data_IF_010721232252
#
_entry.id   IF_010721232252
#
_cell.length_a   1.000
_cell.length_b   1.000
_cell.length_c   1.000
_cell.angle_alpha   90.00
_cell.angle_beta   90.00
_cell.angle_gamma   90.00
#
_symmetry.space_group_name_H-M   'P 1'
#
loop_
_entity.id
_entity.type
_entity.pdbx_description
1 polymer ?
#
# COMPACT_ATOMS: atom_id res chain seq x y z
N UNK A 1 -4.03 -14.18 4.87
CA UNK A 1 -4.07 -13.57 4.28
C UNK A 1 -3.89 -13.37 3.09
N UNK A 2 -4.61 -12.45 2.33
CA UNK A 2 -5.08 -12.42 1.02
C UNK A 2 -4.03 -11.61 0.13
N UNK A 3 -3.21 -12.04 -0.61
CA UNK A 3 -1.83 -11.56 -1.12
C UNK A 3 -1.67 -11.31 -2.57
N UNK A 4 -1.49 -9.87 -2.76
CA UNK A 4 -1.68 -9.01 -3.66
C UNK A 4 -0.50 -9.13 -4.34
N UNK A 5 -0.31 -8.82 -5.52
CA UNK A 5 0.88 -8.17 -6.20
C UNK A 5 1.41 -6.79 -6.97
N UNK A 6 2.09 -5.99 -6.55
CA UNK A 6 2.32 -4.36 -7.58
C UNK A 6 3.73 -4.73 -8.20
N UNK A 7 3.06 -4.32 -9.60
CA UNK A 7 4.70 -3.86 -10.30
C UNK A 7 5.06 -2.56 -9.53
N UNK A 8 6.36 -2.21 -9.66
CA UNK A 8 6.92 -1.15 -9.00
C UNK A 8 6.47 0.25 -10.06
N UNK A 9 6.42 -0.51 -11.76
CA UNK A 9 5.92 0.35 -12.59
C UNK A 9 4.88 0.67 -12.91
N UNK A 10 3.84 0.36 -11.83
CA UNK A 10 2.93 0.29 -12.00
C UNK A 10 2.01 1.70 -11.38
N UNK A 11 2.40 3.02 -11.04
CA UNK A 11 1.57 3.61 -10.24
C UNK A 11 0.23 4.37 -10.29
N UNK A 12 -0.06 3.70 -12.00
CA UNK A 12 -1.45 4.07 -12.20
C UNK A 12 -2.64 3.19 -10.65
N UNK A 13 -2.03 2.63 -10.19
CA UNK A 13 -3.12 1.69 -9.67
C UNK A 13 -3.29 1.91 -7.91
N UNK A 14 -1.74 3.09 -7.38
CA UNK A 14 -2.40 3.48 -6.04
C UNK A 14 -2.83 3.27 -4.84
N UNK A 15 -2.49 1.69 -4.68
CA UNK A 15 -2.64 1.03 -3.25
C UNK A 15 -1.69 1.37 -1.88
N UNK A 16 -2.93 1.84 -1.29
CA UNK A 16 -2.95 2.08 -0.25
C UNK A 16 -1.64 1.55 0.86
N UNK A 17 -1.79 0.11 0.51
CA UNK A 17 -0.47 -0.35 0.60
C UNK A 17 1.03 0.43 0.75
N UNK A 18 1.41 0.92 -0.51
CA UNK A 18 2.23 1.82 -0.91
C UNK A 18 2.64 3.09 -0.80
N UNK A 19 1.45 3.58 -0.19
CA UNK A 19 1.17 4.88 0.15
C UNK A 19 1.61 5.17 1.42
N UNK A 20 2.40 6.81 1.10
CA UNK A 20 3.49 7.54 1.88
C UNK A 20 1.88 7.96 3.43
N UNK A 21 1.15 8.02 2.77
CA UNK A 21 -0.04 8.77 3.88
C UNK A 21 -0.80 7.40 4.52
N UNK A 22 -0.35 5.98 4.21
CA UNK A 22 -0.75 5.20 4.81
C UNK A 22 0.29 4.37 5.68
N UNK A 23 -0.20 4.68 7.39
CA UNK A 23 0.38 4.66 8.55
C UNK A 23 0.94 2.85 9.04
N UNK A 24 1.59 2.58 7.80
CA UNK A 24 2.32 0.91 8.63
C UNK A 24 4.30 1.23 8.56
N UNK A 25 4.25 2.08 9.64
CA UNK A 25 5.44 2.38 9.31
C UNK A 25 6.96 1.31 9.39
N UNK A 26 6.72 0.34 9.89
CA UNK A 26 6.80 -0.96 10.29
C UNK A 26 6.92 -1.59 8.22
N UNK A 27 6.18 -0.93 7.41
CA UNK A 27 5.82 -1.42 5.96
C UNK A 27 5.48 -3.19 6.30
N UNK A 28 4.93 -3.73 6.78
CA UNK A 28 4.82 -5.21 8.20
C UNK A 28 3.49 -5.55 6.59
N UNK A 29 3.04 -4.61 5.80
CA UNK A 29 1.99 -5.02 5.22
C UNK A 29 2.57 -5.32 3.53
N UNK A 30 3.87 -4.92 3.27
CA UNK A 30 4.66 -5.27 1.61
C UNK A 30 5.71 -6.20 1.71
N UNK A 31 5.94 -6.83 0.83
CA UNK A 31 7.68 -7.50 0.77
C UNK A 31 7.95 -7.47 -0.53
N UNK A 32 9.20 -7.34 -0.67
CA UNK A 32 10.12 -6.84 -2.38
C UNK A 32 9.80 -8.32 -2.76
N UNK A 33 9.50 -8.82 -4.22
CA UNK A 33 9.77 -9.84 -4.95
C UNK A 33 11.07 -9.76 -5.98
N UNK A 34 11.25 -10.87 -6.36
CA UNK A 34 12.33 -10.92 -7.84
C UNK A 34 11.69 -9.92 -8.70
N UNK A 35 12.71 -9.00 -8.94
CA UNK A 35 12.83 -8.10 -10.15
C UNK A 35 11.71 -6.76 -9.45
N UNK A 36 11.21 -5.65 -10.21
CA UNK A 36 10.93 -4.98 -9.83
C UNK A 36 9.12 -5.02 -9.33
N UNK A 37 8.90 -6.28 -8.52
CA UNK A 37 7.61 -6.71 -8.03
C UNK A 37 8.07 -6.84 -6.26
N UNK A 38 6.21 -6.58 -6.32
CA UNK A 38 6.26 -6.28 -4.66
C UNK A 38 4.74 -7.35 -4.11
N UNK A 39 4.84 -7.82 -3.50
CA UNK A 39 3.91 -8.64 -2.77
C UNK A 39 3.65 -7.76 -1.54
N UNK A 40 2.11 -7.50 -1.41
CA UNK A 40 1.50 -7.10 -0.24
C UNK A 40 -0.02 -7.81 0.15
N UNK A 41 -0.38 -7.46 1.72
CA UNK A 41 -1.38 -7.99 1.87
C UNK A 41 -2.70 -7.00 1.96
N UNK A 42 -3.78 -7.36 0.82
CA UNK A 42 -4.78 -6.81 0.81
C UNK A 42 -5.74 -6.44 1.51
N UNK A 43 -5.28 -7.24 2.73
CA UNK A 43 -6.94 -6.91 3.97
C UNK A 43 -6.20 -6.29 5.23
N UNK A 44 -4.77 -6.38 5.16
CA UNK A 44 -4.04 -5.09 6.01
C UNK A 44 -4.83 -4.15 5.85
N UNK A 45 -5.04 -3.21 7.58
CA UNK A 45 -5.85 -1.91 7.67
C UNK A 45 -4.89 -1.48 8.08
N UNK A 46 -4.66 0.21 7.72
CA UNK A 46 -3.76 0.88 8.68
C UNK A 46 -4.74 2.59 8.49
N UNK A 47 -3.96 3.50 9.24
CA UNK A 47 -4.58 4.73 9.41
C UNK A 47 -4.17 5.61 8.33
N UNK A 48 -4.82 6.25 7.36
CA UNK A 48 -4.64 7.29 6.00
C UNK A 48 -4.71 8.73 7.12
N UNK A 49 -3.42 9.24 6.73
CA UNK A 49 -3.09 10.28 7.70
C UNK A 49 -3.45 11.74 6.74
N UNK A 50 -4.42 11.32 5.50
CA UNK A 50 -4.66 12.13 4.89
C UNK A 50 -6.58 12.22 4.89
N UNK A 51 -7.12 11.45 5.86
CA UNK A 51 -8.55 11.17 5.28
C UNK A 51 -8.86 10.96 6.88
N UNK A 52 -8.41 12.30 7.87
CA UNK A 52 -8.77 12.01 8.99
C UNK A 52 -8.74 10.97 10.33
N UNK A 53 -7.87 10.08 9.66
CA UNK A 53 -7.31 8.96 10.50
C UNK A 53 -8.33 7.92 10.07
N UNK A 54 -8.95 7.84 9.19
CA UNK A 54 -9.64 6.19 8.87
C UNK A 54 -8.63 5.22 8.66
N UNK A 55 -9.41 4.10 8.93
CA UNK A 55 -8.33 3.34 8.58
C UNK A 55 -9.31 2.45 7.19
N UNK A 56 -8.11 2.55 6.41
CA UNK A 56 -8.20 1.54 5.26
C UNK A 56 -7.72 0.33 4.84
N UNK A 57 -8.11 -0.24 4.22
CA UNK A 57 -7.03 -1.95 3.27
C UNK A 57 -6.20 -1.21 2.74
N UNK A 58 -4.93 -2.02 2.63
CA UNK A 58 -3.84 -2.19 2.00
C UNK A 58 -4.32 -1.99 0.13
N UNK A 59 -5.45 -3.07 0.10
CA UNK A 59 -5.92 -3.12 -1.66
C UNK A 59 -6.88 -1.87 -1.89
N UNK A 60 -7.18 -0.94 -1.24
CA UNK A 60 -7.94 -0.01 -1.40
C UNK A 60 -6.89 1.13 -2.44
N UNK A 61 -7.23 2.00 -3.58
CA UNK A 61 -6.78 2.64 -4.50
C UNK A 61 -7.00 4.15 -3.18
N UNK A 62 -6.28 5.11 -3.31
CA UNK A 62 -6.38 6.34 -3.07
C UNK A 62 -5.58 7.62 -4.28
N UNK A 63 -6.81 8.10 -4.25
CA UNK A 63 -6.88 9.76 -4.65
C UNK A 63 -5.68 10.68 -4.65
N UNK A 64 -5.24 10.30 -3.52
CA UNK A 64 -3.74 11.29 -3.12
C UNK A 64 -2.63 10.46 -2.87
N UNK A 65 -2.53 9.21 -3.77
CA UNK A 65 -1.59 8.43 -3.52
C UNK A 65 -0.05 8.87 -3.96
N UNK A 66 0.65 8.91 -2.98
CA UNK A 66 2.26 9.36 -3.25
C UNK A 66 2.66 7.90 -2.77
N UNK A 67 3.88 7.44 -3.54
CA UNK A 67 5.06 6.32 -3.39
C UNK A 67 5.68 6.47 -2.65
N UNK A 68 5.80 5.13 -1.48
CA UNK A 68 6.84 5.31 -0.06
C UNK A 68 8.09 4.56 -0.15
N UNK A 69 7.79 3.66 -1.58
CA UNK A 69 9.20 2.97 -2.04
C UNK A 69 10.27 3.71 -2.78
#
# INVERSE_FOLDING_TARGET
MSKGKFYAGDFRLGYCAFCKHWYDPTNSAIKPLSGNWWEFDREKEARCMKSVGMKTKGRNTCGKFELKI
#
